data_IF_579869733975
#
_entry.id   IF_579869733975
#
_cell.length_a   1.000
_cell.length_b   1.000
_cell.length_c   1.000
_cell.angle_alpha   90.00
_cell.angle_beta   90.00
_cell.angle_gamma   90.00
#
_symmetry.space_group_name_H-M   'P 1'
#
loop_
_entity.id
_entity.type
_entity.pdbx_description
1 polymer ?
#
# COMPACT_ATOMS: atom_id res chain seq x y z
N UNK A 1 -11.18 45.17 -7.03
CA UNK A 1 -12.39 45.11 -6.39
C UNK A 1 -12.64 43.68 -6.30
N UNK A 2 -12.62 42.60 -5.19
CA UNK A 2 -12.88 41.46 -5.34
C UNK A 2 -14.69 41.50 -5.24
N UNK A 3 -15.10 40.44 -6.36
CA UNK A 3 -16.12 40.29 -6.50
C UNK A 3 -16.86 39.35 -5.14
N UNK A 4 -17.53 39.48 -4.38
CA UNK A 4 -17.88 38.38 -3.29
C UNK A 4 -18.29 37.31 -3.88
N UNK A 5 -17.82 36.31 -3.64
CA UNK A 5 -17.67 35.09 -3.89
C UNK A 5 -19.09 34.89 -3.36
N UNK A 6 -20.59 33.64 -3.89
CA UNK A 6 -21.93 33.88 -4.39
C UNK A 6 -21.67 33.03 -3.63
N UNK A 7 -21.60 32.69 -2.23
CA UNK A 7 -22.04 31.49 -1.61
C UNK A 7 -23.04 30.87 -1.81
N UNK A 8 -23.35 29.56 -2.59
CA UNK A 8 -24.64 28.66 -3.03
C UNK A 8 -25.60 28.32 -1.81
N UNK A 9 -26.31 29.07 -1.29
CA UNK A 9 -27.76 28.54 -0.57
C UNK A 9 -28.20 26.94 -0.41
N UNK A 10 -28.91 26.59 0.49
CA UNK A 10 -30.05 25.81 0.27
C UNK A 10 -31.57 25.79 0.11
N UNK A 11 -31.01 27.14 -0.83
CA UNK A 11 -32.20 27.83 -0.92
C UNK A 11 -33.51 27.04 -1.96
N UNK A 12 -32.44 26.32 -2.62
CA UNK A 12 -33.08 25.67 -4.05
C UNK A 12 -33.81 24.23 -3.76
N UNK A 13 -33.30 23.91 -2.23
CA UNK A 13 -33.78 22.85 -1.50
C UNK A 13 -35.36 22.88 -0.81
N UNK A 14 -35.62 24.04 -0.50
CA UNK A 14 -36.54 24.33 0.18
C UNK A 14 -36.26 24.24 1.91
N UNK A 15 -37.56 24.94 2.48
CA UNK A 15 -37.67 24.96 3.98
C UNK A 15 -37.33 23.82 4.73
N UNK A 16 -37.81 22.47 4.15
CA UNK A 16 -37.77 21.31 5.00
C UNK A 16 -36.63 20.59 4.62
N UNK A 17 -36.30 20.76 4.07
CA UNK A 17 -34.82 20.16 3.55
C UNK A 17 -33.97 20.30 4.90
N UNK A 18 -33.50 22.03 4.61
CA UNK A 18 -33.38 22.85 6.05
C UNK A 18 -33.35 22.02 7.17
N UNK A 19 -34.59 22.39 7.42
CA UNK A 19 -34.70 21.31 8.57
C UNK A 19 -34.27 20.27 9.20
N UNK A 20 -34.72 19.48 8.01
CA UNK A 20 -34.11 17.83 8.34
C UNK A 20 -32.31 17.89 8.40
N UNK A 21 -32.00 18.71 7.75
CA UNK A 21 -30.18 19.06 7.73
C UNK A 21 -30.19 19.27 8.98
N UNK A 22 -30.55 20.25 9.66
CA UNK A 22 -30.22 20.62 11.23
C UNK A 22 -30.95 20.09 12.19
N UNK A 23 -31.98 18.70 12.11
CA UNK A 23 -32.43 17.90 12.59
C UNK A 23 -31.26 16.91 12.83
N UNK A 24 -30.56 16.05 11.37
CA UNK A 24 -29.32 15.37 11.37
C UNK A 24 -27.87 15.97 12.71
N UNK A 25 -28.03 17.56 12.23
CA UNK A 25 -27.01 17.79 13.25
C UNK A 25 -26.73 17.90 14.49
N UNK A 26 -28.14 18.04 15.03
CA UNK A 26 -28.55 17.98 16.67
C UNK A 26 -28.47 16.82 17.15
N UNK A 27 -29.05 15.52 16.45
CA UNK A 27 -29.10 14.48 16.50
C UNK A 27 -28.47 13.23 16.12
N UNK A 28 -27.56 13.31 15.27
CA UNK A 28 -26.19 12.44 14.74
C UNK A 28 -24.92 12.95 15.24
N UNK A 29 -24.40 11.95 16.32
CA UNK A 29 -22.97 12.39 16.39
C UNK A 29 -21.72 12.05 15.21
N UNK A 30 -22.02 10.73 14.98
CA UNK A 30 -21.16 10.84 13.26
C UNK A 30 -21.50 11.78 11.97
N UNK A 31 -22.77 12.63 12.49
CA UNK A 31 -22.76 13.52 11.59
C UNK A 31 -22.05 14.70 11.46
N UNK A 32 -22.90 15.21 12.31
CA UNK A 32 -22.17 16.69 13.24
C UNK A 32 -20.34 16.36 13.44
N UNK A 33 -19.65 15.18 13.26
CA UNK A 33 -18.33 15.27 13.63
C UNK A 33 -17.83 15.28 11.87
N UNK A 34 -18.55 15.10 11.14
CA UNK A 34 -18.11 14.70 9.58
C UNK A 34 -18.30 16.41 9.15
N UNK A 35 -18.92 17.02 9.61
CA UNK A 35 -19.56 18.44 8.91
C UNK A 35 -18.77 20.00 9.91
N UNK A 36 -18.61 19.37 10.92
CA UNK A 36 -18.24 20.41 11.91
C UNK A 36 -17.19 21.36 11.31
N UNK A 37 -16.32 20.80 10.27
CA UNK A 37 -15.53 21.64 9.48
C UNK A 37 -15.69 22.01 8.61
N UNK A 38 -17.04 22.01 8.10
CA UNK A 38 -17.03 22.23 6.40
C UNK A 38 -18.41 22.67 6.24
N UNK A 39 -19.15 22.70 7.44
CA UNK A 39 -20.87 23.67 7.50
C UNK A 39 -20.58 24.56 7.74
N UNK A 40 -21.31 26.16 7.46
CA UNK A 40 -21.11 27.17 7.33
C UNK A 40 -22.50 27.72 7.80
N UNK A 41 -22.98 28.71 8.82
CA UNK A 41 -24.39 29.28 9.07
C UNK A 41 -24.79 29.75 7.67
N UNK A 42 -24.11 30.47 7.02
CA UNK A 42 -24.43 31.01 6.02
C UNK A 42 -25.16 30.34 4.74
N UNK A 43 -25.18 28.99 4.87
CA UNK A 43 -25.50 27.57 3.85
C UNK A 43 -27.29 27.83 4.33
N UNK A 44 -27.42 28.18 5.17
CA UNK A 44 -28.94 28.19 5.66
C UNK A 44 -29.65 29.73 5.38
N UNK A 45 -30.67 29.77 4.97
CA UNK A 45 -31.92 30.90 4.54
C UNK A 45 -32.13 31.84 5.74
N UNK A 46 -32.83 31.18 6.86
CA UNK A 46 -33.53 31.38 8.21
C UNK A 46 -32.65 31.70 8.88
N UNK A 47 -32.82 33.10 9.49
CA UNK A 47 -31.33 33.61 10.71
C UNK A 47 -31.89 32.84 11.92
N UNK A 48 -33.14 32.07 12.23
CA UNK A 48 -32.99 31.11 13.47
C UNK A 48 -32.26 30.05 12.91
N UNK A 49 -32.55 29.46 12.21
CA UNK A 49 -31.46 28.08 11.33
C UNK A 49 -30.20 28.24 11.50
N UNK A 50 -29.06 29.52 10.76
CA UNK A 50 -27.97 30.14 11.08
C UNK A 50 -27.62 30.33 12.76
N UNK A 51 -28.73 30.27 13.67
CA UNK A 51 -28.30 30.61 15.02
C UNK A 51 -28.17 28.95 15.61
N UNK A 52 -29.24 28.55 14.97
CA UNK A 52 -29.20 26.69 15.54
C UNK A 52 -27.74 26.10 15.31
N UNK A 53 -27.27 26.32 13.77
CA UNK A 53 -26.61 25.30 13.28
C UNK A 53 -25.04 25.49 14.32
N UNK A 54 -24.84 27.62 14.08
CA UNK A 54 -23.79 27.43 14.66
C UNK A 54 -23.82 27.44 15.91
N UNK A 55 -24.35 27.64 17.34
CA UNK A 55 -24.69 26.64 18.45
C UNK A 55 -24.34 25.60 18.19
N UNK A 56 -24.84 24.98 17.94
CA UNK A 56 -24.88 23.40 17.23
C UNK A 56 -23.03 22.94 16.88
N UNK A 57 -22.51 23.38 16.20
CA UNK A 57 -21.61 23.51 15.67
C UNK A 57 -20.03 23.83 16.42
N UNK A 58 -20.42 24.97 17.59
CA UNK A 58 -19.75 25.56 18.51
C UNK A 58 -19.72 24.87 19.96
N UNK A 59 -20.70 23.99 19.88
CA UNK A 59 -20.52 23.12 21.33
C UNK A 59 -20.20 22.01 21.00
N UNK A 60 -20.19 21.42 20.23
CA UNK A 60 -19.63 19.96 19.65
C UNK A 60 -18.11 20.15 19.81
N UNK A 61 -17.53 21.52 19.34
CA UNK A 61 -16.21 21.58 19.03
C UNK A 61 -15.34 22.02 20.42
N UNK A 62 -16.10 22.42 21.39
CA UNK A 62 -15.89 22.54 22.94
C UNK A 62 -16.20 21.38 23.58
N UNK A 63 -17.13 20.70 23.21
CA UNK A 63 -17.70 19.81 24.17
C UNK A 63 -17.26 18.35 23.72
N UNK A 64 -17.35 18.37 22.10
CA UNK A 64 -17.43 17.09 21.85
C UNK A 64 -18.40 16.46 21.88
N UNK A 65 -19.68 16.81 22.15
CA UNK A 65 -20.82 15.88 22.39
C UNK A 65 -21.88 17.10 21.78
N UNK A 66 -23.28 16.32 21.51
CA UNK A 66 -24.18 16.78 20.99
C UNK A 66 -25.50 17.89 22.29
N UNK A 67 -25.54 19.14 21.73
CA UNK A 67 -26.18 20.01 22.21
C UNK A 67 -27.71 19.52 22.55
N UNK A 68 -28.11 19.70 23.92
CA UNK A 68 -29.26 18.83 24.64
C UNK A 68 -30.07 20.65 24.37
N UNK A 69 -31.68 20.22 24.58
CA UNK A 69 -32.37 20.75 24.22
C UNK A 69 -31.94 22.66 25.59
N UNK A 70 -31.49 21.99 27.00
CA UNK A 70 -31.22 22.88 27.88
C UNK A 70 -30.09 23.54 26.95
N UNK A 71 -29.07 23.05 27.01
CA UNK A 71 -27.67 24.16 26.11
C UNK A 71 -28.38 25.49 25.54
N UNK A 72 -29.81 25.15 24.47
CA UNK A 72 -30.30 25.94 23.40
C UNK A 72 -31.24 27.18 24.45
N UNK A 73 -31.79 26.06 25.48
CA UNK A 73 -31.93 26.91 26.63
C UNK A 73 -31.34 28.43 26.93
N UNK A 74 -30.29 27.81 27.73
CA UNK A 74 -29.10 28.34 28.40
C UNK A 74 -28.72 29.56 27.19
N UNK A 75 -28.41 29.31 26.15
CA UNK A 75 -27.75 30.03 25.17
C UNK A 75 -28.63 31.52 24.12
N UNK A 76 -29.92 30.45 24.46
CA UNK A 76 -30.86 32.05 23.84
C UNK A 76 -31.28 33.11 24.63
N UNK A 77 -30.71 32.82 26.01
CA UNK A 77 -30.40 34.46 27.07
C UNK A 77 -29.42 35.27 26.51
N UNK A 78 -28.75 34.77 25.79
CA UNK A 78 -27.36 35.79 25.39
C UNK A 78 -27.96 36.72 23.97
N UNK A 79 -29.18 36.38 23.30
CA UNK A 79 -30.01 36.68 22.29
C UNK A 79 -30.84 37.95 22.74
N UNK A 80 -30.86 38.90 22.51
CA UNK A 80 -31.36 40.27 22.86
C UNK A 80 -32.77 40.46 21.82
N UNK A 81 -32.75 39.86 21.05
CA UNK A 81 -33.86 39.92 20.07
C UNK A 81 -35.18 39.07 20.13
N UNK A 82 -36.21 39.85 20.67
CA UNK A 82 -37.26 38.69 21.40
C UNK A 82 -37.96 38.09 20.00
N UNK A 83 -37.87 38.21 18.64
CA UNK A 83 -38.30 38.02 17.90
C UNK A 83 -38.09 37.01 17.23
N UNK A 84 -36.54 37.32 16.87
CA UNK A 84 -35.59 36.06 16.66
C UNK A 84 -35.94 34.85 17.75
N UNK A 85 -35.47 35.46 18.98
CA UNK A 85 -35.68 34.38 20.26
C UNK A 85 -37.11 32.97 19.80
N UNK A 86 -38.02 33.77 19.47
CA UNK A 86 -39.37 33.08 19.35
C UNK A 86 -39.13 31.86 17.99
N UNK A 87 -38.19 33.01 16.97
CA UNK A 87 -38.13 31.93 15.77
C UNK A 87 -37.45 30.75 15.61
N UNK A 88 -36.71 30.95 16.85
CA UNK A 88 -35.63 30.24 17.46
C UNK A 88 -36.15 29.17 17.60
N UNK A 89 -37.12 29.08 19.09
CA UNK A 89 -37.87 28.19 20.06
C UNK A 89 -38.83 27.50 19.08
N UNK A 90 -39.58 28.16 17.97
CA UNK A 90 -40.59 27.21 16.53
C UNK A 90 -39.48 26.51 16.24
N UNK A 91 -38.73 26.83 15.57
CA UNK A 91 -37.66 26.15 14.63
C UNK A 91 -37.02 25.13 15.47
N UNK A 92 -36.77 25.23 16.99
CA UNK A 92 -36.31 24.16 17.61
C UNK A 92 -37.43 22.98 17.60
N UNK A 93 -38.55 23.48 17.92
CA UNK A 93 -39.42 22.59 18.03
C UNK A 93 -39.88 21.58 16.88
N UNK A 94 -39.46 21.97 15.78
CA UNK A 94 -40.19 21.29 14.43
C UNK A 94 -39.08 20.66 14.60
N UNK A 95 -37.51 20.92 14.34
CA UNK A 95 -36.34 20.22 14.83
C UNK A 95 -36.23 18.99 15.00
N UNK A 96 -36.53 19.10 16.52
CA UNK A 96 -36.90 17.81 17.13
C UNK A 96 -38.11 17.03 17.29
N UNK A 97 -38.83 17.15 15.94
CA UNK A 97 -40.02 16.69 15.34
C UNK A 97 -39.96 16.20 14.31
N UNK A 98 -38.84 16.56 13.83
CA UNK A 98 -38.16 15.45 12.27
C UNK A 98 -36.58 14.49 12.54
N UNK A 99 -36.45 14.50 14.01
CA UNK A 99 -35.19 13.77 14.12
C UNK A 99 -35.64 11.92 13.62
N UNK A 100 -36.81 11.48 13.74
CA UNK A 100 -37.04 10.29 13.31
C UNK A 100 -37.66 10.11 11.90
N UNK A 101 -37.42 11.07 10.55
CA UNK A 101 -38.30 11.02 9.57
C UNK A 101 -37.28 9.90 8.84
N UNK A 102 -38.08 9.07 7.94
CA UNK A 102 -37.57 7.99 7.10
C UNK A 102 -36.56 8.75 6.01
N UNK A 103 -36.75 9.57 5.49
CA UNK A 103 -35.90 10.39 4.45
C UNK A 103 -34.27 10.74 4.94
N UNK A 104 -34.34 11.05 6.01
CA UNK A 104 -33.34 11.85 7.11
C UNK A 104 -32.09 10.87 6.50
N UNK A 105 -31.39 10.13 6.15
CA UNK A 105 -30.32 9.52 5.58
C UNK A 105 -29.99 10.29 4.48
N UNK A 106 -30.84 10.27 3.40
CA UNK A 106 -30.94 10.65 2.26
C UNK A 106 -30.37 12.05 2.33
N UNK A 107 -31.00 12.90 2.93
CA UNK A 107 -30.75 14.26 3.43
C UNK A 107 -29.59 14.37 3.88
N UNK A 108 -29.08 13.50 4.79
CA UNK A 108 -27.74 13.90 5.30
C UNK A 108 -26.60 13.74 4.13
N UNK A 109 -26.57 12.74 3.06
CA UNK A 109 -25.74 12.20 2.44
C UNK A 109 -25.63 13.49 1.11
N UNK A 110 -27.26 14.06 0.80
CA UNK A 110 -27.37 15.48 -0.13
C UNK A 110 -26.56 16.53 0.76
N UNK A 111 -26.67 16.58 1.98
CA UNK A 111 -26.32 17.92 2.43
C UNK A 111 -24.69 18.02 2.78
N UNK A 112 -23.68 16.56 3.09
CA UNK A 112 -22.71 16.42 3.01
C UNK A 112 -22.27 16.76 1.50
N UNK A 113 -22.71 16.25 0.42
CA UNK A 113 -22.30 16.42 -0.59
C UNK A 113 -22.41 17.83 -0.79
N UNK A 114 -23.57 18.56 -0.61
CA UNK A 114 -23.41 20.14 -0.38
C UNK A 114 -22.15 20.63 -0.27
N UNK A 115 -22.11 20.61 1.40
CA UNK A 115 -20.95 21.41 1.85
C UNK A 115 -19.62 21.05 1.36
N UNK A 116 -19.13 19.72 0.93
CA UNK A 116 -18.23 19.74 0.10
C UNK A 116 -17.73 20.34 -1.03
N UNK A 117 -18.79 20.48 -2.01
CA UNK A 117 -18.77 21.08 -2.85
C UNK A 117 -18.80 22.32 -2.83
N UNK A 118 -19.03 23.31 -1.55
CA UNK A 118 -19.22 24.27 -1.25
C UNK A 118 -17.66 24.82 -0.76
N UNK A 119 -17.52 23.84 0.09
CA UNK A 119 -15.26 23.64 0.22
C UNK A 119 -14.91 24.10 -0.61
N UNK A 120 -14.51 23.00 -1.90
CA UNK A 120 -14.29 22.60 -2.87
C UNK A 120 -14.07 24.08 -3.87
N UNK A 121 -15.18 25.05 -3.93
CA UNK A 121 -15.66 25.83 -4.70
C UNK A 121 -14.50 27.00 -3.99
N UNK A 122 -14.74 27.60 -2.69
CA UNK A 122 -14.26 28.23 -1.90
C UNK A 122 -12.69 28.19 -2.15
N UNK A 123 -12.06 26.89 -1.71
CA UNK A 123 -10.46 26.57 -2.11
C UNK A 123 -10.15 26.93 -3.94
N UNK A 124 -11.10 26.49 -4.57
CA UNK A 124 -10.50 27.38 -5.95
C UNK A 124 -10.91 28.83 -6.09
N UNK A 125 -11.54 29.01 -5.31
CA UNK A 125 -11.16 30.50 -5.59
C UNK A 125 -10.26 31.10 -4.88
N UNK A 126 -10.05 30.35 -3.79
CA UNK A 126 -8.60 31.25 -2.99
C UNK A 126 -7.49 30.78 -4.33
N UNK A 127 -7.17 29.35 -4.95
CA UNK A 127 -6.33 29.19 -5.30
C UNK A 127 -6.01 30.06 -6.76
N UNK A 128 -7.18 30.38 -7.26
CA UNK A 128 -7.28 31.60 -8.11
C UNK A 128 -6.16 32.76 -7.61
N UNK A 129 -6.19 33.52 -6.71
CA UNK A 129 -5.51 34.48 -5.69
C UNK A 129 -3.95 34.20 -5.67
N UNK A 130 -3.81 32.66 -5.70
CA UNK A 130 -2.54 32.02 -5.26
C UNK A 130 -1.47 31.99 -6.86
N UNK A 131 -2.43 31.72 -7.49
CA UNK A 131 -2.06 31.49 -9.03
C UNK A 131 -1.24 33.15 -9.42
N UNK A 132 -1.88 33.61 -8.98
CA UNK A 132 -1.11 35.53 -9.35
C UNK A 132 0.18 35.46 -9.22
N UNK A 133 0.30 35.28 -7.85
CA UNK A 133 1.84 35.48 -7.10
C UNK A 133 2.08 33.57 -7.15
N UNK A 134 2.00 32.88 -7.83
CA UNK A 134 2.80 31.87 -8.24
C UNK A 134 2.83 30.66 -7.54
N UNK A 135 2.40 30.68 -5.83
CA UNK A 135 2.40 29.83 -5.05
C UNK A 135 1.65 28.69 -4.85
N UNK A 136 2.04 27.30 -6.05
CA UNK A 136 1.39 25.99 -6.61
C UNK A 136 1.54 25.11 -5.39
N UNK A 137 2.04 25.18 -4.80
CA UNK A 137 2.38 24.63 -3.49
C UNK A 137 1.29 24.35 -2.53
N UNK A 138 0.89 25.55 -2.26
CA UNK A 138 -0.04 26.02 -1.09
C UNK A 138 -1.47 25.81 -2.24
N UNK A 139 -1.35 26.00 -3.49
CA UNK A 139 -2.99 25.86 -4.20
C UNK A 139 -2.89 24.42 -4.10
N UNK A 140 -2.00 23.18 -4.56
CA UNK A 140 -2.43 22.05 -4.57
C UNK A 140 -2.66 21.42 -2.62
N UNK A 141 -1.95 22.08 -1.49
CA UNK A 141 -2.49 22.04 -0.14
C UNK A 141 -3.89 22.47 0.12
N UNK A 142 -4.36 23.33 -0.09
CA UNK A 142 -5.24 24.03 -0.19
C UNK A 142 -6.85 22.89 -0.67
N UNK A 143 -6.58 22.84 -2.20
CA UNK A 143 -7.42 21.71 -3.06
C UNK A 143 -7.54 20.40 -2.49
N UNK A 144 -6.16 20.03 -1.18
CA UNK A 144 -6.28 18.68 -1.04
C UNK A 144 -6.85 18.19 0.11
N UNK A 145 -7.03 19.76 0.79
CA UNK A 145 -7.59 19.84 2.03
C UNK A 145 -9.26 20.10 1.84
N UNK A 146 -9.92 20.54 0.57
CA UNK A 146 -10.45 20.39 0.64
C UNK A 146 -11.74 19.72 0.35
N UNK A 147 -10.83 18.54 -0.72
CA UNK A 147 -11.12 17.17 -1.43
C UNK A 147 -11.59 16.65 -0.17
N UNK A 148 -10.25 16.48 1.18
CA UNK A 148 -10.56 15.56 2.39
C UNK A 148 -11.46 16.20 3.32
N UNK A 149 -12.17 17.27 3.18
CA UNK A 149 -12.82 18.05 3.89
C UNK A 149 -14.53 16.81 4.11
N UNK A 150 -14.89 16.65 4.95
CA UNK A 150 -16.26 15.92 4.99
C UNK A 150 -15.55 14.39 5.15
N UNK A 151 -14.80 14.35 4.73
CA UNK A 151 -14.45 12.31 4.63
C UNK A 151 -14.52 11.87 6.24
N UNK A 152 -15.21 10.35 6.45
CA UNK A 152 -15.27 10.03 7.28
C UNK A 152 -13.59 9.70 8.03
N UNK A 153 -13.44 10.65 8.66
CA UNK A 153 -12.23 10.27 10.10
C UNK A 153 -12.45 9.21 10.79
N UNK A 154 -11.58 8.23 10.11
CA UNK A 154 -11.30 7.28 10.72
C UNK A 154 -10.35 7.36 11.84
N UNK A 155 -11.07 7.39 13.38
CA UNK A 155 -10.74 7.56 14.25
C UNK A 155 -9.86 6.50 14.80
N UNK A 156 -10.07 5.62 14.46
CA UNK A 156 -9.69 3.90 14.34
C UNK A 156 -10.87 3.20 15.08
N UNK A 157 -11.13 1.92 15.80
CA UNK A 157 -11.86 1.60 15.97
C UNK A 157 -11.54 1.46 17.87
N UNK A 158 -13.03 1.50 17.80
CA UNK A 158 -13.46 1.34 19.53
C UNK A 158 -13.48 -0.39 20.23
N UNK A 159 -12.61 -0.20 21.05
CA UNK A 159 -11.94 -1.64 21.61
C UNK A 159 -13.37 -2.17 21.84
N UNK A 160 -13.82 -1.61 23.03
CA UNK A 160 -15.47 -2.26 23.49
C UNK A 160 -16.59 -2.32 22.50
N UNK A 161 -16.92 -1.09 21.49
CA UNK A 161 -18.20 -1.14 20.59
C UNK A 161 -17.79 -2.15 19.03
N UNK A 162 -16.60 -2.17 18.67
CA UNK A 162 -16.20 -2.90 17.72
C UNK A 162 -15.91 -4.65 17.87
N UNK A 163 -16.68 -5.46 19.08
CA UNK A 163 -15.78 -6.47 19.79
C UNK A 163 -16.66 -8.01 18.11
N UNK A 164 -17.61 -7.15 17.71
CA UNK A 164 -18.43 -8.53 16.44
C UNK A 164 -17.83 -8.10 15.30
N UNK A 165 -17.57 -6.87 14.37
CA UNK A 165 -16.30 -6.70 14.02
C UNK A 165 -14.91 -7.49 13.58
N UNK A 166 -14.16 -7.04 15.10
CA UNK A 166 -12.85 -8.26 15.02
C UNK A 166 -13.28 -9.21 15.34
N UNK A 167 -14.09 -9.91 15.43
CA UNK A 167 -14.22 -11.52 15.51
C UNK A 167 -15.33 -12.12 14.22
N UNK A 168 -15.55 -10.95 13.27
CA UNK A 168 -15.68 -11.29 11.95
C UNK A 168 -14.44 -11.70 11.65
N UNK A 169 -13.67 -12.98 10.68
CA UNK A 169 -13.12 -13.34 10.13
C UNK A 169 -12.71 -12.47 9.09
N UNK A 170 -12.38 -11.29 8.69
CA UNK A 170 -11.87 -10.33 7.57
C UNK A 170 -11.10 -11.52 7.05
N UNK A 171 -11.84 -12.06 5.52
CA UNK A 171 -10.36 -12.87 4.83
C UNK A 171 -9.83 -11.38 3.84
N UNK A 172 -8.04 -12.04 4.57
CA UNK A 172 -6.86 -10.84 4.45
C UNK A 172 -6.87 -10.38 2.62
N UNK A 173 -7.77 -11.31 2.21
CA UNK A 173 -7.39 -10.73 0.48
C UNK A 173 -5.94 -10.78 0.11
N UNK A 174 -5.11 -11.79 0.41
CA UNK A 174 -3.55 -11.89 -0.06
C UNK A 174 -3.85 -12.43 -1.24
N UNK A 175 -3.10 -12.49 -2.10
CA UNK A 175 -2.11 -12.88 -2.54
C UNK A 175 -1.11 -13.88 -2.83
N UNK A 176 -1.70 -15.44 -3.36
CA UNK A 176 -1.07 -16.91 -2.84
C UNK A 176 0.34 -16.73 -4.06
N UNK A 177 1.61 -17.24 -3.16
CA UNK A 177 3.06 -17.45 -3.86
C UNK A 177 2.78 -18.59 -4.94
N UNK A 178 1.48 -19.42 -4.69
CA UNK A 178 1.91 -20.87 -5.05
C UNK A 178 2.95 -21.80 -4.79
N UNK A 179 3.64 -21.38 -3.88
CA UNK A 179 4.61 -22.56 -2.80
C UNK A 179 3.56 -22.78 -1.71
N UNK A 180 3.12 -23.60 -1.47
CA UNK A 180 2.00 -24.40 -0.95
C UNK A 180 2.82 -24.10 0.96
N UNK A 181 3.75 -24.00 1.07
CA UNK A 181 4.70 -23.94 2.21
C UNK A 181 4.92 -22.43 2.71
N UNK A 182 5.06 -21.69 1.48
CA UNK A 182 5.29 -20.70 1.84
C UNK A 182 3.63 -20.13 2.15
N UNK A 183 3.16 -20.18 1.19
CA UNK A 183 1.55 -19.51 1.81
C UNK A 183 0.85 -19.81 3.25
N UNK A 184 1.31 -20.51 3.42
CA UNK A 184 0.96 -21.82 4.79
C UNK A 184 1.67 -20.66 5.73
N UNK A 185 2.62 -20.89 5.44
CA UNK A 185 3.33 -19.50 6.30
C UNK A 185 2.98 -18.26 6.57
N UNK A 186 2.34 -17.45 5.57
CA UNK A 186 2.04 -16.35 5.30
C UNK A 186 0.56 -16.12 5.34
N UNK A 187 -0.12 -16.74 5.87
CA UNK A 187 -1.46 -16.99 5.84
C UNK A 187 -2.28 -16.96 4.77
N UNK A 188 -1.84 -17.18 3.38
CA UNK A 188 -2.76 -17.34 2.42
C UNK A 188 -1.91 -15.94 1.08
N UNK A 189 -0.20 -15.67 1.67
CA UNK A 189 0.47 -14.65 0.87
C UNK A 189 0.64 -13.34 1.62
N UNK A 190 0.56 -12.27 0.64
CA UNK A 190 1.25 -10.71 0.88
C UNK A 190 -0.42 -10.01 0.98
N UNK A 191 -0.97 -9.73 1.62
CA UNK A 191 -2.05 -8.88 1.60
C UNK A 191 -1.94 -7.03 1.31
N UNK A 192 -3.09 -6.43 1.19
CA UNK A 192 -3.59 -5.39 1.03
C UNK A 192 -2.50 -4.43 1.90
N UNK A 193 -1.44 -3.57 1.95
CA UNK A 193 -0.65 -2.44 2.98
C UNK A 193 0.67 -3.36 3.06
N UNK A 194 0.81 -4.52 2.48
CA UNK A 194 1.89 -5.60 2.97
C UNK A 194 3.04 -4.88 2.32
N UNK A 195 4.73 -5.41 2.84
CA UNK A 195 5.97 -5.38 2.22
C UNK A 195 6.17 -6.64 2.60
N UNK A 196 6.71 -7.49 1.19
CA UNK A 196 7.72 -8.36 1.21
C UNK A 196 8.84 -8.44 0.93
N UNK A 197 9.99 -9.09 1.18
CA UNK A 197 11.42 -8.52 0.65
C UNK A 197 12.37 -10.28 0.01
N UNK A 198 12.33 -9.72 -0.18
CA UNK A 198 13.42 -11.11 -1.57
C UNK A 198 15.02 -10.78 -1.19
N UNK A 199 15.57 -10.94 0.03
CA UNK A 199 17.04 -11.24 0.01
C UNK A 199 17.96 -12.14 -1.27
N UNK A 200 19.04 -11.49 -1.77
CA UNK A 200 20.28 -12.83 -2.03
C UNK A 200 21.44 -11.89 -2.27
N UNK A 201 22.52 -12.70 -2.90
CA UNK A 201 23.28 -12.27 -3.36
C UNK A 201 23.47 -11.71 -5.05
N UNK A 202 24.18 -11.26 -5.31
CA UNK A 202 24.04 -11.04 -6.60
C UNK A 202 23.92 -11.88 -7.32
N UNK A 203 23.21 -12.31 -8.74
CA UNK A 203 23.45 -13.15 -9.77
C UNK A 203 22.73 -14.52 -9.07
N UNK A 204 21.83 -14.56 -7.77
CA UNK A 204 20.82 -15.63 -7.21
C UNK A 204 20.32 -15.74 -7.83
N UNK A 205 18.90 -14.88 -8.81
CA UNK A 205 18.35 -15.36 -9.28
C UNK A 205 16.79 -13.82 -8.48
N UNK A 206 16.98 -13.41 -8.05
CA UNK A 206 16.27 -12.20 -7.03
C UNK A 206 15.12 -11.97 -8.08
N UNK A 207 15.53 -11.27 -9.15
CA UNK A 207 14.74 -11.21 -10.30
C UNK A 207 13.52 -12.01 -10.99
N UNK A 208 13.93 -13.43 -10.88
CA UNK A 208 13.56 -14.28 -11.23
C UNK A 208 12.43 -14.73 -10.33
N UNK A 209 12.70 -14.61 -9.45
CA UNK A 209 11.67 -14.88 -7.74
C UNK A 209 10.94 -13.52 -7.89
N UNK A 210 11.28 -12.35 -8.09
CA UNK A 210 10.10 -11.96 -8.26
C UNK A 210 9.40 -11.70 -9.60
N UNK A 211 9.79 -11.93 -10.60
CA UNK A 211 9.01 -12.21 -11.73
C UNK A 211 7.97 -13.42 -11.81
N UNK A 212 8.49 -14.42 -10.95
CA UNK A 212 7.38 -15.61 -11.07
C UNK A 212 6.55 -15.29 -9.91
N UNK A 213 6.87 -14.66 -9.22
CA UNK A 213 5.53 -13.91 -7.62
C UNK A 213 4.34 -13.31 -8.79
N UNK A 214 5.27 -12.30 -9.34
CA UNK A 214 4.42 -11.22 -10.30
C UNK A 214 3.33 -12.15 -11.40
N UNK A 215 3.72 -13.35 -11.71
CA UNK A 215 3.28 -14.40 -13.11
C UNK A 215 2.43 -15.24 -12.21
N UNK A 216 2.42 -15.44 -11.06
CA UNK A 216 1.33 -16.00 -10.12
C UNK A 216 0.29 -15.69 -9.55
N UNK A 217 0.81 -14.23 -9.12
CA UNK A 217 -0.67 -13.11 -9.30
C UNK A 217 -1.44 -12.75 -10.57
N UNK A 218 -0.66 -13.17 -11.34
CA UNK A 218 -1.82 -12.83 -12.58
C UNK A 218 -2.69 -14.24 -13.35
N UNK A 219 -1.70 -15.38 -12.64
CA UNK A 219 -3.01 -16.29 -12.99
C UNK A 219 -3.75 -16.72 -12.21
N UNK A 220 -4.03 -15.67 -11.01
CA UNK A 220 -5.40 -15.64 -9.93
C UNK A 220 -5.93 -14.28 -10.08
N UNK A 221 -5.89 -13.97 -11.57
CA UNK A 221 -6.74 -13.04 -12.14
C UNK A 221 -6.11 -11.20 -11.47
N UNK A 222 -4.97 -11.09 -10.84
CA UNK A 222 -4.59 -10.13 -10.38
C UNK A 222 -3.70 -9.25 -11.73
N UNK A 223 -3.93 -7.75 -11.22
CA UNK A 223 -3.49 -6.89 -12.18
C UNK A 223 -2.09 -6.47 -11.23
N UNK A 224 -0.68 -6.68 -11.83
CA UNK A 224 0.42 -6.76 -11.66
C UNK A 224 1.07 -5.42 -12.21
N UNK A 225 1.64 -4.28 -11.42
CA UNK A 225 2.65 -2.79 -11.74
C UNK A 225 3.60 -3.74 -11.39
N UNK A 226 4.38 -4.05 -12.53
CA UNK A 226 6.06 -3.95 -12.34
C UNK A 226 7.34 -2.98 -12.15
N UNK A 227 7.84 -2.33 -11.45
CA UNK A 227 8.67 -1.09 -12.04
C UNK A 227 9.97 -2.10 -11.77
N UNK A 228 10.93 -1.83 -12.96
CA UNK A 228 12.58 -2.51 -13.12
C UNK A 228 13.24 -1.12 -13.06
N UNK A 229 14.14 -1.23 -12.30
CA UNK A 229 15.54 -0.33 -12.54
C UNK A 229 16.79 -0.81 -12.98
N UNK A 230 16.76 -1.70 -13.14
CA UNK A 230 17.74 -2.31 -13.56
C UNK A 230 17.87 -3.07 -15.03
N UNK A 231 16.93 -3.99 -15.25
CA UNK A 231 16.44 -4.35 -16.62
C UNK A 231 15.23 -3.69 -17.19
N UNK A 232 15.50 -3.46 -18.94
CA UNK A 232 14.58 -2.72 -19.77
C UNK A 232 12.90 -3.87 -19.68
N UNK A 233 12.08 -3.01 -19.80
CA UNK A 233 10.54 -3.26 -20.15
C UNK A 233 10.55 -4.66 -20.95
N UNK A 234 11.49 -4.81 -21.99
CA UNK A 234 11.07 -6.05 -22.99
C UNK A 234 12.07 -7.57 -21.98
N UNK A 235 13.07 -6.97 -21.69
CA UNK A 235 13.50 -8.31 -20.86
C UNK A 235 12.97 -8.77 -19.57
N UNK A 236 12.42 -7.72 -18.68
CA UNK A 236 11.40 -8.53 -17.77
C UNK A 236 9.95 -9.19 -18.57
N UNK A 237 9.60 -8.51 -19.43
CA UNK A 237 8.67 -9.22 -20.43
C UNK A 237 9.00 -10.91 -20.66
N UNK A 238 9.93 -11.09 -21.41
CA UNK A 238 10.49 -12.41 -21.79
C UNK A 238 10.90 -13.08 -20.36
N UNK A 239 11.19 -12.46 -19.55
CA UNK A 239 10.89 -13.53 -18.11
C UNK A 239 9.52 -13.91 -17.64
N UNK A 240 8.93 -12.99 -17.91
CA UNK A 240 7.23 -13.47 -17.47
C UNK A 240 7.18 -14.52 -18.63
N UNK A 241 7.00 -14.41 -19.94
CA UNK A 241 6.34 -15.35 -21.16
C UNK A 241 7.23 -16.67 -20.32
N UNK A 242 8.84 -16.91 -20.31
CA UNK A 242 8.84 -17.59 -19.74
C UNK A 242 8.49 -18.58 -18.93
N UNK A 243 8.62 -17.76 -17.77
CA UNK A 243 7.34 -18.26 -16.12
C UNK A 243 6.00 -18.64 -16.94
N UNK A 244 5.95 -18.45 -17.87
CA UNK A 244 3.94 -19.02 -18.35
C UNK A 244 3.95 -20.62 -19.26
N UNK A 245 5.52 -20.23 -20.00
CA UNK A 245 4.89 -21.23 -21.34
C UNK A 245 6.50 -22.46 -20.54
N UNK A 246 7.11 -22.07 -19.76
CA UNK A 246 8.55 -23.01 -19.08
C UNK A 246 9.15 -23.25 -20.41
N UNK A 247 9.53 -22.32 -21.18
CA UNK A 247 10.48 -22.15 -22.52
C UNK A 247 11.43 -21.46 -21.74
N UNK A 248 12.69 -21.94 -22.09
CA UNK A 248 13.80 -21.22 -21.64
C UNK A 248 14.15 -19.55 -22.50
N UNK A 249 14.47 -18.80 -21.51
CA UNK A 249 14.45 -17.41 -22.10
C UNK A 249 15.11 -17.50 -23.12
N UNK A 250 16.65 -18.05 -23.60
CA UNK A 250 17.42 -17.83 -24.51
C UNK A 250 16.39 -18.25 -25.96
N UNK A 251 15.00 -19.21 -25.72
CA UNK A 251 14.77 -19.68 -26.55
C UNK A 251 12.87 -19.14 -27.05
N UNK A 252 12.84 -18.55 -26.34
CA UNK A 252 11.78 -17.61 -25.82
C UNK A 252 11.21 -17.38 -26.92
N UNK A 253 12.25 -16.20 -27.85
CA UNK A 253 11.81 -15.17 -29.06
C UNK A 253 11.66 -16.18 -29.71
N UNK A 254 12.07 -17.84 -30.38
CA UNK A 254 11.90 -18.42 -31.60
C UNK A 254 10.12 -18.79 -31.22
N UNK A 255 9.65 -18.74 -30.07
CA UNK A 255 8.42 -19.55 -29.88
C UNK A 255 6.96 -18.81 -29.73
N UNK A 256 7.06 -17.28 -30.59
CA UNK A 256 6.03 -16.91 -30.25
C UNK A 256 4.69 -16.90 -30.22
N UNK A 257 4.23 -17.80 -31.33
CA UNK A 257 2.70 -18.07 -31.15
C UNK A 257 2.37 -19.32 -30.20
N UNK A 258 3.67 -20.21 -29.39
CA UNK A 258 3.58 -20.16 -28.40
C UNK A 258 2.98 -19.48 -26.82
N UNK A 259 4.04 -18.25 -26.88
CA UNK A 259 3.77 -17.30 -25.87
C UNK A 259 2.01 -16.98 -26.28
N UNK A 260 1.99 -15.94 -27.25
CA UNK A 260 0.62 -15.63 -27.62
C UNK A 260 -0.60 -16.41 -27.40
N UNK A 261 -0.75 -17.95 -27.34
CA UNK A 261 -1.49 -19.03 -26.97
C UNK A 261 -1.83 -18.73 -25.35
N UNK A 262 -0.54 -19.00 -24.80
CA UNK A 262 -0.48 -19.19 -22.87
C UNK A 262 -0.69 -17.70 -22.91
N UNK A 263 -0.04 -16.36 -23.13
CA UNK A 263 -0.71 -15.41 -22.69
C UNK A 263 -2.24 -14.84 -22.60
N UNK A 264 -3.16 -15.26 -23.71
CA UNK A 264 -4.00 -15.05 -23.75
C UNK A 264 -5.18 -16.05 -22.68
N UNK A 265 -4.58 -16.77 -22.34
CA UNK A 265 -5.17 -17.78 -21.23
C UNK A 265 -5.28 -17.02 -19.73
N UNK A 266 -4.26 -16.17 -19.78
CA UNK A 266 -3.67 -15.39 -18.53
C UNK A 266 -4.97 -14.30 -17.94
N UNK A 267 -5.39 -14.88 -16.60
CA UNK A 267 -6.62 -13.33 -16.83
C UNK A 267 -6.12 -12.30 -16.23
N UNK A 268 -5.30 -11.94 -15.45
CA UNK A 268 -4.12 -10.93 -14.52
C UNK A 268 -3.76 -9.98 -16.07
N UNK A 269 -3.52 -9.02 -15.75
CA UNK A 269 -2.76 -7.98 -16.86
C UNK A 269 -0.94 -7.55 -15.86
N UNK A 270 -0.25 -7.31 -16.76
CA UNK A 270 0.84 -6.87 -16.44
C UNK A 270 1.00 -5.04 -17.00
N UNK A 271 1.33 -4.42 -16.33
CA UNK A 271 1.90 -3.04 -16.50
C UNK A 271 3.57 -3.21 -16.16
N UNK A 272 4.70 -3.28 -17.01
CA UNK A 272 6.00 -2.97 -17.00
C UNK A 272 6.61 -1.55 -17.01
N UNK A 273 7.39 -1.35 -16.28
CA UNK A 273 7.51 0.51 -16.25
C UNK A 273 9.58 0.17 -15.75
N UNK A 274 9.98 0.64 -16.75
CA UNK A 274 11.23 1.19 -16.24
C UNK A 274 11.60 2.37 -15.73
N UNK A 275 12.93 2.40 -14.81
CA UNK A 275 13.28 3.86 -14.72
C UNK A 275 15.18 3.67 -14.57
N UNK A 276 15.64 4.33 -14.89
CA UNK A 276 17.00 4.31 -14.90
C UNK A 276 17.67 4.02 -13.42
N UNK A 277 18.34 3.33 -12.89
CA UNK A 277 19.20 3.54 -11.95
C UNK A 277 19.31 5.65 -11.10
N UNK A 278 18.46 5.28 -9.60
CA UNK A 278 18.61 6.79 -8.88
C UNK A 278 18.02 7.59 -9.70
N UNK A 279 17.16 7.36 -10.73
CA UNK A 279 16.34 8.86 -11.47
C UNK A 279 15.25 9.06 -10.43
N UNK A 280 14.39 7.89 -9.60
CA UNK A 280 13.42 7.84 -9.08
C UNK A 280 12.77 7.84 -7.82
N UNK A 281 11.91 8.33 -7.02
CA UNK A 281 12.10 8.04 -5.93
C UNK A 281 10.74 7.10 -5.36
N UNK A 282 10.68 6.44 -4.36
CA UNK A 282 9.39 5.46 -3.83
C UNK A 282 8.60 6.71 -4.35
N UNK A 283 8.08 7.84 -3.93
CA UNK A 283 7.43 9.03 -4.51
C UNK A 283 7.31 9.37 -5.54
N UNK A 284 7.66 8.99 -6.45
CA UNK A 284 7.82 9.05 -7.74
C UNK A 284 6.95 7.64 -8.47
N UNK A 285 7.50 6.02 -8.05
CA UNK A 285 7.03 5.13 -8.06
C UNK A 285 4.84 5.57 -7.76
N UNK A 286 5.19 5.81 -6.34
CA UNK A 286 3.44 6.11 -6.03
C UNK A 286 2.59 7.13 -7.28
N UNK A 287 3.01 8.42 -7.67
CA UNK A 287 2.51 9.24 -8.65
C UNK A 287 2.36 8.47 -9.73
N UNK A 288 3.03 7.53 -10.01
CA UNK A 288 2.88 6.65 -11.57
C UNK A 288 1.83 5.79 -11.22
N UNK A 289 1.60 4.98 -10.09
CA UNK A 289 0.76 4.05 -9.76
C UNK A 289 -0.66 5.15 -9.38
N UNK A 290 -0.95 6.39 -8.74
CA UNK A 290 -2.27 6.96 -9.00
C UNK A 290 -2.44 7.63 -10.27
N UNK A 291 -1.65 7.77 -11.27
CA UNK A 291 -1.87 8.05 -13.03
C UNK A 291 -2.17 6.77 -13.43
N UNK A 292 -2.09 5.70 -13.23
CA UNK A 292 -2.98 4.08 -13.69
C UNK A 292 -4.28 4.20 -13.56
N UNK A 293 -3.94 4.49 -12.06
CA UNK A 293 -5.46 4.52 -11.57
C UNK A 293 -6.65 5.29 -11.55
N UNK A 294 -6.08 6.70 -12.13
CA UNK A 294 -6.71 7.25 -12.74
C UNK A 294 -7.17 7.46 -14.57
N UNK A 295 -6.28 6.39 -14.90
CA UNK A 295 -6.73 6.01 -16.33
C UNK A 295 -7.82 4.94 -16.03
N UNK A 296 -8.13 3.83 -15.23
CA UNK A 296 -8.90 3.39 -15.00
C UNK A 296 -8.52 1.74 -14.54
N UNK A 297 -7.16 1.88 -14.40
CA UNK A 297 -6.41 0.58 -14.09
C UNK A 297 -6.48 -0.11 -12.50
N UNK A 298 -7.31 -0.69 -12.58
CA UNK A 298 -7.14 -1.00 -10.58
C UNK A 298 -5.29 -2.18 -11.11
N UNK A 299 -4.91 -1.55 -9.60
CA UNK A 299 -3.39 -2.49 -9.43
C UNK A 299 -3.88 -3.46 -7.93
N UNK A 300 -3.32 -4.33 -8.06
CA UNK A 300 -3.90 -5.57 -7.20
C UNK A 300 -2.65 -6.04 -6.96
N UNK A 301 -0.99 -5.88 -7.46
CA UNK A 301 0.35 -6.00 -6.55
C UNK A 301 1.16 -5.09 -7.44
N UNK A 302 2.59 -4.43 -6.70
CA UNK A 302 2.99 -3.82 -7.11
C UNK A 302 4.55 -4.84 -6.52
N UNK A 303 5.32 -4.76 -7.93
CA UNK A 303 7.16 -5.37 -7.70
C UNK A 303 7.77 -4.46 -7.98
N UNK A 304 8.85 -4.22 -7.01
CA UNK A 304 10.05 -3.15 -7.73
C UNK A 304 11.23 -3.91 -7.69
N UNK A 305 11.56 -3.80 -8.64
CA UNK A 305 13.17 -4.90 -9.08
C UNK A 305 14.13 -3.81 -9.71
N UNK A 306 15.16 -3.73 -7.95
CA UNK A 306 14.86 -3.61 -6.94
C UNK A 306 14.93 -2.55 -5.88
N UNK A 307 14.40 -2.15 -4.89
CA UNK A 307 14.18 -1.04 -3.64
C UNK A 307 15.49 0.07 -3.56
N UNK A 308 16.98 -0.70 -3.70
CA UNK A 308 18.65 -0.39 -3.06
C UNK A 308 18.49 0.58 -3.99
N UNK A 309 18.19 0.46 -4.96
CA UNK A 309 19.02 1.58 -6.58
C UNK A 309 17.68 3.01 -6.84
N UNK A 310 17.08 2.73 -6.06
CA UNK A 310 15.74 4.11 -5.75
C UNK A 310 16.64 5.11 -4.76
N UNK A 311 16.31 6.14 -5.67
CA UNK A 311 17.09 7.63 -5.30
C UNK A 311 16.24 8.03 -3.41
N UNK A 312 16.96 7.94 -2.50
CA UNK A 312 16.09 8.20 -1.43
C UNK A 312 15.61 9.60 -1.55
N UNK A 313 14.60 10.39 -0.81
CA UNK A 313 13.94 11.24 -0.38
C UNK A 313 14.74 12.37 0.19
N UNK A 314 15.28 12.13 1.00
CA UNK A 314 15.82 13.06 2.05
C UNK A 314 17.57 12.47 2.00
N UNK A 315 18.63 12.48 1.22
CA UNK A 315 19.54 12.83 1.18
C UNK A 315 20.14 13.97 2.39
N UNK A 316 19.99 14.27 3.29
CA UNK A 316 21.17 15.21 4.07
C UNK A 316 22.18 14.96 3.95
N UNK A 317 23.25 16.16 3.39
CA UNK A 317 25.14 16.59 3.45
C UNK A 317 25.52 15.42 4.39
N UNK A 318 24.99 14.51 5.23
CA UNK A 318 25.87 14.05 6.62
C UNK A 318 25.34 12.56 6.26
N UNK A 319 23.79 12.15 5.96
CA UNK A 319 22.92 10.80 6.21
C UNK A 319 24.25 9.98 5.67
N UNK A 320 24.35 8.89 6.63
CA UNK A 320 25.26 7.39 6.49
C UNK A 320 24.22 6.90 5.31
N UNK A 321 25.00 6.40 4.00
CA UNK A 321 24.27 5.21 3.35
C UNK A 321 23.39 4.30 3.92
N UNK A 322 23.77 3.69 5.23
CA UNK A 322 22.76 2.95 6.35
C UNK A 322 21.15 3.71 6.21
N UNK A 323 21.02 4.83 6.81
CA UNK A 323 20.18 5.55 7.01
C UNK A 323 19.30 5.74 5.90
N UNK A 324 19.76 6.16 4.98
CA UNK A 324 18.83 6.18 3.65
C UNK A 324 18.79 4.85 2.90
N UNK A 325 19.06 3.75 3.17
CA UNK A 325 18.69 3.01 2.54
C UNK A 325 17.32 2.17 3.49
N UNK A 326 17.57 2.36 4.61
CA UNK A 326 16.61 1.93 5.60
C UNK A 326 15.27 2.90 5.27
N UNK A 327 15.11 4.04 4.83
CA UNK A 327 14.10 4.54 4.79
C UNK A 327 13.13 4.64 3.27
N UNK A 328 14.36 4.19 2.21
CA UNK A 328 13.16 3.82 0.98
C UNK A 328 12.36 2.75 1.54
N UNK A 329 12.46 1.79 1.88
CA UNK A 329 11.80 0.68 2.66
C UNK A 329 10.33 1.21 3.35
N UNK A 330 10.44 2.60 4.42
CA UNK A 330 9.63 2.64 5.06
C UNK A 330 8.22 3.67 4.00
N UNK A 331 8.93 4.36 3.03
CA UNK A 331 8.21 4.97 2.03
C UNK A 331 7.66 3.79 1.37
N UNK A 332 8.36 2.17 0.88
CA UNK A 332 7.71 1.57 0.27
C UNK A 332 6.53 0.80 1.29
N UNK A 333 6.96 0.96 2.41
CA UNK A 333 5.88 0.45 3.18
C UNK A 333 4.82 1.41 3.59
N UNK A 334 4.57 2.46 3.45
CA UNK A 334 3.87 3.51 3.69
C UNK A 334 2.83 3.62 2.66
N UNK A 335 3.13 3.31 1.04
CA UNK A 335 3.26 3.01 0.03
C UNK A 335 2.18 2.12 -0.19
N UNK A 336 2.72 1.11 0.11
CA UNK A 336 1.95 -0.11 0.60
C UNK A 336 0.32 -0.16 0.77
N UNK A 337 0.32 0.32 2.15
CA UNK A 337 -0.49 0.85 3.37
C UNK A 337 -1.22 2.04 2.77
N UNK A 338 -1.38 3.03 2.08
CA UNK A 338 -2.04 4.33 0.91
C UNK A 338 -2.53 3.61 0.36
N UNK A 339 -1.75 2.74 -0.68
CA UNK A 339 -2.84 1.99 -2.00
C UNK A 339 -3.63 0.73 -1.76
N UNK A 340 -3.56 0.66 -0.23
CA UNK A 340 -3.79 -0.54 -0.27
C UNK A 340 -3.54 -2.08 -1.01
N UNK A 341 -2.04 -1.92 -1.48
CA UNK A 341 -1.91 -2.99 -2.65
C UNK A 341 -0.85 -4.03 -1.65
N UNK A 342 -0.55 -5.24 -1.81
CA UNK A 342 0.76 -5.47 -1.59
C UNK A 342 2.27 -5.04 -2.48
N UNK A 343 3.23 -5.08 -1.88
CA UNK A 343 4.32 -4.22 -2.29
C UNK A 343 5.55 -5.89 -2.56
N UNK A 344 6.11 -6.61 -2.91
CA UNK A 344 6.88 -7.06 -3.16
C UNK A 344 8.15 -6.23 -4.09
N UNK A 345 9.90 -6.60 -3.35
CA UNK A 345 10.67 -5.81 -3.53
C UNK A 345 12.29 -6.88 -3.46
N UNK A 346 13.03 -6.78 -3.81
CA UNK A 346 14.27 -7.12 -3.09
C UNK A 346 15.47 -6.54 -3.04
N UNK A 347 16.17 -6.99 -2.06
CA UNK A 347 17.48 -6.30 -1.47
C UNK A 347 18.42 -7.04 -1.76
N UNK A 348 19.81 -6.63 -2.12
CA UNK A 348 21.16 -7.27 -2.16
C UNK A 348 21.27 -7.25 -1.17
N UNK A 349 22.48 -9.24 -0.31
CA UNK A 349 22.97 -9.30 0.74
C UNK A 349 24.47 -8.98 0.59
N UNK A 350 25.06 -8.80 1.68
CA UNK A 350 26.55 -8.40 1.51
C UNK A 350 27.48 -9.67 0.58
N UNK A 351 28.61 -9.41 0.49
CA UNK A 351 29.64 -10.24 -0.08
C UNK A 351 30.04 -11.59 0.73
N UNK A 352 30.12 -11.24 1.77
CA UNK A 352 30.47 -11.99 2.99
C UNK A 352 29.51 -13.17 2.59
N UNK A 353 28.43 -12.91 2.19
CA UNK A 353 26.79 -14.33 1.98
C UNK A 353 27.67 -15.17 1.03
N UNK A 354 27.88 -15.05 -0.06
CA UNK A 354 27.90 -15.76 -1.24
C UNK A 354 28.34 -16.98 -0.64
N UNK A 355 29.17 -17.61 0.02
CA UNK A 355 29.94 -18.85 0.33
C UNK A 355 28.71 -19.17 1.38
N UNK A 356 27.91 -19.01 2.02
CA UNK A 356 26.95 -18.91 2.85
C UNK A 356 25.65 -19.91 2.60
N UNK A 357 25.72 -20.98 3.16
CA UNK A 357 24.19 -22.17 3.31
C UNK A 357 23.13 -21.10 3.33
N UNK A 358 23.06 -20.60 3.67
CA UNK A 358 21.66 -19.62 4.60
C UNK A 358 22.28 -18.25 4.81
N UNK A 359 21.84 -17.33 3.78
CA UNK A 359 21.46 -15.75 4.42
C UNK A 359 20.56 -15.54 5.64
N UNK A 360 20.96 -14.96 6.47
CA UNK A 360 20.77 -14.63 7.55
C UNK A 360 20.48 -13.26 8.10
N UNK A 361 19.70 -12.50 8.35
CA UNK A 361 19.55 -11.26 8.94
C UNK A 361 20.73 -10.22 8.93
N UNK A 362 21.91 -10.56 9.12
CA UNK A 362 23.37 -9.99 9.54
C UNK A 362 24.20 -10.00 8.11
N UNK A 363 23.45 -10.92 7.13
CA UNK A 363 24.47 -10.59 5.81
C UNK A 363 23.21 -9.67 4.98
N UNK A 364 22.44 -9.09 5.66
CA UNK A 364 21.92 -7.98 4.31
C UNK A 364 22.59 -6.72 4.40
N UNK A 365 22.46 -6.62 3.14
CA UNK A 365 23.39 -5.01 3.19
C UNK A 365 22.93 -3.99 3.35
N UNK A 366 23.76 -2.90 4.02
CA UNK A 366 23.21 -1.56 4.52
C UNK A 366 22.18 -1.31 5.21
N UNK A 367 21.36 -2.39 5.66
CA UNK A 367 20.33 -1.66 6.95
C UNK A 367 19.31 -2.93 7.23
N UNK A 368 19.62 -3.35 8.95
CA UNK A 368 18.45 -4.10 9.76
C UNK A 368 17.01 -3.53 9.37
N UNK A 369 17.40 -2.09 9.15
CA UNK A 369 16.28 -1.19 8.95
C UNK A 369 14.71 -1.90 8.19
N UNK A 370 15.76 -2.37 7.15
CA UNK A 370 15.00 -2.70 5.86
C UNK A 370 13.80 -4.23 6.43
N UNK A 371 14.59 -5.45 7.30
CA UNK A 371 13.75 -6.12 7.76
C UNK A 371 12.59 -5.45 9.08
N UNK A 372 13.59 -4.69 9.59
CA UNK A 372 12.09 -4.52 10.41
C UNK A 372 10.70 -3.81 9.81
N UNK A 373 11.40 -3.04 8.97
CA UNK A 373 10.13 -2.39 8.14
C UNK A 373 8.93 -3.71 7.36
N UNK A 374 9.51 -4.29 6.92
CA UNK A 374 8.92 -5.60 6.39
C UNK A 374 8.19 -6.54 6.73
N UNK A 375 6.92 -6.75 6.59
CA UNK A 375 6.12 -7.79 6.96
C UNK A 375 6.12 -9.51 6.81
N UNK A 376 7.83 -9.68 5.39
CA UNK A 376 8.00 -10.70 5.12
C UNK A 376 9.02 -10.59 4.82
N UNK A 377 10.21 -11.14 5.23
CA UNK A 377 11.56 -10.99 4.01
C UNK A 377 11.72 -12.76 4.19
N UNK A 378 12.50 -12.89 3.13
CA UNK A 378 12.87 -14.32 2.30
C UNK A 378 14.31 -14.59 1.98
N UNK A 379 15.45 -15.18 2.44
CA UNK A 379 16.48 -15.19 1.34
C UNK A 379 16.52 -15.88 0.14
N UNK A 380 17.17 -15.41 -0.67
CA UNK A 380 17.83 -16.83 -1.25
C UNK A 380 19.25 -17.15 -1.61
N UNK A 381 19.46 -18.21 -0.96
CA UNK A 381 20.78 -18.61 -1.22
C UNK A 381 21.30 -19.71 -2.43
N UNK A 382 22.15 -19.62 -3.29
CA UNK A 382 22.92 -20.43 -4.28
C UNK A 382 24.03 -20.53 -4.23
N UNK A 383 24.74 -21.35 -3.80
CA UNK A 383 26.11 -21.76 -4.46
C UNK A 383 26.47 -21.70 -6.08
N UNK A 384 27.32 -22.24 -6.33
CA UNK A 384 27.99 -22.42 -7.72
C UNK A 384 27.54 -23.75 -7.58
N UNK A 385 27.18 -24.64 -6.90
CA UNK A 385 27.30 -25.99 -7.25
C UNK A 385 25.62 -25.85 -7.29
N UNK A 386 24.93 -25.16 -6.70
CA UNK A 386 23.69 -24.99 -6.74
C UNK A 386 22.57 -24.84 -7.98
N UNK A 387 23.51 -23.72 -8.67
CA UNK A 387 23.40 -23.47 -10.07
C UNK A 387 23.49 -24.14 -10.95
N UNK A 388 24.58 -25.12 -10.84
CA UNK A 388 25.11 -26.19 -12.14
C UNK A 388 23.19 -27.11 -12.02
N UNK A 389 23.32 -27.57 -10.31
CA UNK A 389 22.10 -28.59 -10.20
C UNK A 389 20.44 -28.49 -10.29
N UNK A 390 20.51 -26.63 -10.64
CA UNK A 390 19.24 -26.28 -10.59
C UNK A 390 18.61 -26.44 -9.07
N UNK A 391 19.61 -26.07 -8.07
CA UNK A 391 19.06 -26.10 -6.93
C UNK A 391 18.99 -24.78 -6.10
N UNK A 392 18.46 -24.44 -4.99
CA UNK A 392 18.22 -23.24 -4.17
C UNK A 392 18.17 -23.47 -2.69
N UNK A 393 18.30 -22.57 -1.92
CA UNK A 393 17.77 -22.67 -0.33
C UNK A 393 17.22 -21.56 -0.43
N UNK A 394 15.54 -21.45 0.02
CA UNK A 394 14.94 -20.23 0.70
C UNK A 394 14.71 -20.43 2.53
N UNK A 395 15.28 -19.21 2.54
CA UNK A 395 15.29 -18.95 4.30
C UNK A 395 14.62 -17.93 4.79
N UNK A 396 13.59 -18.21 5.89
CA UNK A 396 12.37 -17.11 6.38
C UNK A 396 13.07 -16.31 7.50
N UNK A 397 13.32 -15.23 6.96
CA UNK A 397 14.31 -13.94 8.31
C UNK A 397 13.26 -13.34 8.82
N UNK A 398 12.21 -13.35 8.62
CA UNK A 398 11.04 -12.50 9.63
C UNK A 398 9.73 -13.11 8.49
N UNK A 399 9.29 -13.18 9.69
CA UNK A 399 7.45 -13.40 9.51
C UNK A 399 6.67 -12.77 10.51
N UNK A 400 5.59 -11.48 10.24
CA UNK A 400 4.67 -11.43 11.06
C UNK A 400 3.10 -12.24 11.27
N UNK A 401 2.90 -12.96 10.11
CA UNK A 401 2.07 -13.79 9.75
C UNK A 401 2.06 -15.21 10.71
N UNK A 402 3.23 -16.12 11.16
CA UNK A 402 3.76 -17.18 11.83
C UNK A 402 4.97 -17.00 11.93
N UNK A 403 5.52 -18.23 11.92
CA UNK A 403 7.17 -18.68 12.52
C UNK A 403 7.88 -17.79 11.38
N UNK A 404 9.49 -17.86 11.99
CA UNK A 404 10.30 -17.66 10.97
C UNK A 404 11.57 -18.37 11.36
N UNK A 405 12.71 -18.42 10.98
CA UNK A 405 13.66 -19.14 11.00
C UNK A 405 14.14 -20.31 10.23
N UNK A 406 12.60 -20.66 9.46
CA UNK A 406 12.52 -21.79 8.69
C UNK A 406 14.02 -21.78 7.65
N UNK A 407 14.16 -22.73 6.82
CA UNK A 407 14.79 -22.72 5.89
C UNK A 407 14.18 -24.25 4.86
N UNK A 408 14.57 -24.24 3.19
CA UNK A 408 13.17 -24.91 2.42
C UNK A 408 14.41 -25.40 1.47
N UNK A 409 14.70 -26.46 1.26
CA UNK A 409 15.24 -27.19 0.08
C UNK A 409 14.02 -26.66 -1.44
N UNK A 410 14.91 -26.24 -2.19
CA UNK A 410 14.05 -25.80 -3.66
C UNK A 410 14.73 -26.34 -4.88
N UNK A 411 14.18 -26.25 -5.94
CA UNK A 411 14.41 -26.59 -7.33
C UNK A 411 14.01 -24.96 -7.91
N UNK A 412 15.21 -24.50 -8.33
CA UNK A 412 14.70 -23.25 -9.23
C UNK A 412 15.89 -23.25 -10.26
N UNK A 413 15.10 -23.41 -11.77
CA UNK A 413 15.72 -23.36 -13.22
C UNK A 413 15.57 -21.67 -13.09
N UNK A 414 16.38 -20.81 -13.59
CA UNK A 414 16.54 -19.55 -13.76
C UNK A 414 16.50 -19.37 -15.11
N UNK A 415 16.76 -20.58 -15.99
CA UNK A 415 16.22 -20.33 -17.49
C UNK A 415 14.97 -20.41 -17.77
N UNK A 416 14.08 -20.69 -17.04
CA UNK A 416 12.56 -20.52 -17.44
C UNK A 416 11.37 -20.38 -16.31
N UNK A 417 12.36 -19.46 -15.15
CA UNK A 417 11.47 -18.57 -14.03
C UNK A 417 11.05 -20.41 -13.02
N UNK A 418 10.94 -21.83 -13.52
CA UNK A 418 10.50 -22.38 -12.72
C UNK A 418 11.36 -22.55 -10.98
N UNK A 419 10.35 -22.48 -10.14
CA UNK A 419 10.64 -22.28 -8.98
C UNK A 419 9.49 -23.40 -7.86
N UNK A 420 10.49 -24.18 -7.27
CA UNK A 420 9.51 -25.14 -6.47
C UNK A 420 10.07 -25.19 -5.08
N UNK A 421 9.57 -24.76 -4.07
CA UNK A 421 9.61 -24.72 -2.64
C UNK A 421 9.12 -25.99 -2.02
N UNK A 422 9.93 -26.91 -1.33
CA UNK A 422 9.41 -28.18 -0.89
C UNK A 422 9.25 -27.47 1.19
N UNK A 423 8.66 -28.32 1.86
CA UNK A 423 8.79 -28.32 3.03
C UNK A 423 9.97 -29.41 3.69
N UNK A 424 10.99 -29.11 4.59
CA UNK A 424 12.14 -29.86 4.92
C UNK A 424 11.38 -31.30 5.54
N UNK A 425 10.36 -31.92 5.90
CA UNK A 425 9.82 -32.51 6.56
C UNK A 425 9.02 -33.91 4.93
N UNK A 426 9.03 -33.22 4.03
CA UNK A 426 8.70 -34.09 2.72
C UNK A 426 9.21 -34.68 2.68
N UNK A 427 9.36 -35.66 1.62
CA UNK A 427 10.35 -36.71 0.94
C UNK A 427 10.95 -36.18 -0.22
N UNK A 428 10.48 -35.42 -0.94
CA UNK A 428 10.81 -34.57 -1.73
C UNK A 428 12.13 -33.37 -0.86
N UNK A 429 11.81 -33.02 -0.25
CA UNK A 429 12.56 -31.78 0.32
C UNK A 429 13.73 -32.81 1.23
N UNK A 430 13.68 -34.10 1.88
CA UNK A 430 14.51 -35.09 2.22
C UNK A 430 15.32 -34.94 1.43
N UNK A 431 14.84 -35.59 -0.48
CA UNK A 431 15.48 -36.11 -0.48
C UNK A 431 16.51 -35.11 -1.69
N UNK A 432 16.03 -34.14 -2.19
CA UNK A 432 16.69 -33.08 -2.55
C UNK A 432 17.86 -32.50 -1.51
N UNK A 433 17.45 -32.17 -0.38
CA UNK A 433 18.27 -32.03 0.99
C UNK A 433 20.00 -32.90 0.83
N UNK A 434 19.38 -34.27 1.08
CA UNK A 434 20.62 -34.87 0.53
C UNK A 434 21.51 -34.69 -0.87
N UNK A 435 20.67 -34.70 -1.56
CA UNK A 435 21.50 -34.33 -3.21
C UNK A 435 22.64 -33.15 -3.18
N UNK A 436 21.89 -32.30 -2.51
CA UNK A 436 22.65 -31.03 -2.30
C UNK A 436 23.60 -30.91 -1.26
N UNK A 437 23.84 -32.11 -0.37
CA UNK A 437 24.82 -32.12 0.25
C UNK A 437 25.48 -33.33 -0.34
N UNK A 438 25.37 -34.25 -1.11
CA UNK A 438 26.11 -34.93 -1.69
C UNK A 438 27.06 -34.59 -2.73
N UNK A 439 26.45 -33.27 -3.21
CA UNK A 439 26.80 -32.48 -4.75
C UNK A 439 28.02 -31.68 -4.14
N UNK A 440 27.73 -30.83 -2.51
CA UNK A 440 28.72 -30.16 -1.65
C UNK A 440 29.84 -31.22 -1.38
N UNK A 441 29.87 -32.27 -0.84
CA UNK A 441 30.97 -33.45 -0.68
C UNK A 441 31.84 -33.51 -2.18
N UNK A 442 31.29 -33.80 -2.88
CA UNK A 442 31.85 -34.35 -4.58
C UNK A 442 32.69 -32.92 -4.34
N UNK A 443 32.54 -31.91 -4.38
CA UNK A 443 33.19 -31.02 -4.82
C UNK A 443 34.41 -30.54 -3.75
N UNK A 444 34.14 -30.59 -2.57
CA UNK A 444 34.97 -30.69 -1.56
C UNK A 444 35.98 -31.54 -1.64
N UNK A 445 35.65 -32.45 -2.45
CA UNK A 445 36.55 -34.01 -2.62
C UNK A 445 37.69 -33.42 -3.45
N UNK A 446 36.99 -33.18 -4.87
CA UNK A 446 37.78 -32.58 -6.41
C UNK A 446 38.66 -31.96 -5.70
N UNK A 447 38.06 -30.32 -4.92
CA UNK A 447 39.15 -29.32 -4.62
C UNK A 447 39.94 -30.11 -3.67
N UNK A 448 40.21 -30.88 -2.58
CA UNK A 448 41.29 -30.96 -1.94
C UNK A 448 42.36 -31.96 -2.78
N UNK A 449 41.70 -32.93 -3.57
CA UNK A 449 42.76 -33.45 -4.39
C UNK A 449 43.34 -32.67 -5.51
N UNK A 450 42.96 -31.75 -5.79
CA UNK A 450 43.41 -30.94 -6.07
C UNK A 450 44.90 -29.91 -5.47
N UNK A 451 43.74 -29.89 -4.69
CA UNK A 451 45.23 -28.93 -3.55
C UNK A 451 46.21 -29.88 -3.31
N UNK A 452 46.13 -30.93 -2.90
CA UNK A 452 47.03 -32.27 -2.40
C UNK A 452 48.10 -32.12 -4.00
N UNK A 453 47.44 -32.29 -4.95
CA UNK A 453 48.21 -32.71 -6.40
C UNK A 453 49.52 -31.23 -6.18
N UNK A 454 48.49 -29.99 -6.15
CA UNK A 454 49.71 -28.56 -6.09
C UNK A 454 50.83 -28.79 -5.16
N UNK A 455 50.50 -29.54 -4.26
CA UNK A 455 51.08 -29.17 -2.65
C UNK A 455 52.56 -30.32 -3.16
N UNK A 456 51.65 -31.38 -3.94
CA UNK A 456 53.15 -32.94 -4.07
C UNK A 456 53.95 -31.88 -5.15
N UNK A 457 53.75 -31.45 -6.15
CA UNK A 457 54.37 -31.06 -7.01
C UNK A 457 55.69 -29.79 -6.60
N UNK A 458 54.96 -29.22 -5.35
CA UNK A 458 55.98 -27.65 -4.96
C UNK A 458 57.18 -28.16 -3.72
N UNK A 459 56.95 -29.82 -3.23
CA UNK A 459 58.05 -30.05 -2.78
C UNK A 459 58.93 -31.05 -3.33
N UNK A 460 59.03 -31.24 -4.67
CA UNK A 460 59.71 -31.31 -5.28
C UNK A 460 61.14 -30.61 -6.26
N UNK A 461 61.06 -29.39 -6.57
CA UNK A 461 62.19 -28.29 -6.41
C UNK A 461 62.44 -28.15 -4.92
#
# INVERSE_FOLDING_TARGET
MSEKVIIDNLKKFGSDFQIKCISGLVSDRPFIERLADIVEEEFFENEAHRWIVKESITYFNEYRDLPSLNVFKVRLETVSNEALKASIVNNLKVVYQKMNDGDLTFIKEQFLEFCKNQRLKNAINEAVDLLVTGEYERIKSKIDEALKAGMERNLGQSYEEDVEKRMTVMARNSIKTNWETIDGLMDGGLGPGELGIITACAGSGKSWVLTKLGAEAMKQGKNVLHFTLELNENYVGLRYDSCFTGIDFQNIRNNVSVVKEKISQVPGKLKIKYFPIKTVSAHSLKSHCERIHTLGTKIDMIIVDYADILRPINSERNSNSYQEAGGIYEELRSIAGELQVPIWSASQSNRAAMDEDIIQANNIADSYRKIMTADFVMSLSRKVTDKVNNTARFHIIKNRFGPDGLTFPSKMNAGCGQIEIFSESSREGMALQNEMMDGENQVKKILKNKWNAHTIDNDEE
#
